data_IF_729486122626
#
_entry.id   IF_729486122626
#
_cell.length_a   1.000
_cell.length_b   1.000
_cell.length_c   1.000
_cell.angle_alpha   90.00
_cell.angle_beta   90.00
_cell.angle_gamma   90.00
#
_symmetry.space_group_name_H-M   'P 1'
#
loop_
_entity.id
_entity.type
_entity.pdbx_description
1 polymer ?
#
# COMPACT_ATOMS: atom_id res chain seq x y z
N UNK A 1 12.67 -12.96 -5.95
CA UNK A 1 12.49 -12.70 -4.80
C UNK A 1 12.12 -11.10 -4.69
N UNK A 2 11.17 -11.13 -3.48
CA UNK A 2 10.21 -9.78 -3.08
C UNK A 2 10.86 -9.11 -2.01
N UNK A 3 11.90 -7.96 -2.51
CA UNK A 3 11.88 -7.51 -0.72
C UNK A 3 11.14 -6.58 -0.32
N UNK A 4 10.60 -6.63 1.30
CA UNK A 4 9.49 -6.20 1.63
C UNK A 4 10.64 -5.14 2.69
N UNK A 5 9.74 -3.85 2.24
CA UNK A 5 10.56 -2.10 3.07
C UNK A 5 9.26 -1.74 3.98
N UNK A 6 10.13 -1.81 5.08
CA UNK A 6 8.84 -1.20 6.80
C UNK A 6 9.64 0.09 7.04
N UNK A 7 9.18 1.47 6.89
CA UNK A 7 9.46 2.67 6.86
C UNK A 7 8.26 3.40 7.69
N UNK A 8 9.09 3.51 9.24
CA UNK A 8 8.33 3.81 10.00
C UNK A 8 8.34 5.81 9.92
N UNK A 9 7.23 6.56 10.21
CA UNK A 9 7.64 8.20 9.66
C UNK A 9 6.57 8.50 10.97
N UNK A 10 7.27 10.11 11.28
CA UNK A 10 6.29 10.49 12.40
C UNK A 10 4.75 11.06 12.21
N UNK A 11 4.50 10.90 10.88
CA UNK A 11 2.95 10.82 10.55
C UNK A 11 2.19 9.28 9.80
N UNK A 12 3.00 8.60 10.22
CA UNK A 12 2.24 7.06 9.87
C UNK A 12 3.06 6.18 9.67
N UNK A 13 2.96 5.06 8.49
CA UNK A 13 3.76 3.73 8.13
C UNK A 13 3.99 3.61 7.16
N UNK A 14 4.79 3.57 5.93
CA UNK A 14 5.28 2.86 4.95
C UNK A 14 5.59 2.10 4.76
N UNK A 15 4.75 0.95 4.10
CA UNK A 15 4.96 -0.77 3.45
C UNK A 15 5.32 -0.57 2.33
N UNK A 16 6.30 -0.71 1.27
CA UNK A 16 6.79 -1.08 0.45
C UNK A 16 6.78 -2.34 0.00
N UNK A 17 6.94 -3.03 -1.30
CA UNK A 17 7.30 -4.60 -1.57
C UNK A 17 7.56 -4.34 -3.31
N UNK A 18 9.11 -4.83 -3.79
CA UNK A 18 9.53 -5.00 -4.54
C UNK A 18 8.53 -5.93 -5.30
N UNK A 19 7.71 -6.18 -6.09
CA UNK A 19 6.82 -7.02 -6.95
C UNK A 19 7.48 -6.73 -8.42
N UNK A 20 7.97 -7.52 -9.33
CA UNK A 20 8.04 -7.77 -10.60
C UNK A 20 6.64 -7.72 -11.11
N UNK A 21 6.11 -6.48 -11.17
CA UNK A 21 4.56 -6.37 -11.67
C UNK A 21 4.40 -6.22 -13.19
N UNK A 22 3.98 -6.72 -14.23
CA UNK A 22 3.42 -6.45 -15.56
C UNK A 22 2.80 -5.32 -16.02
N UNK A 23 3.94 -4.47 -16.54
CA UNK A 23 3.54 -3.03 -16.89
C UNK A 23 2.31 -2.94 -17.81
N UNK A 24 1.38 -3.90 -18.20
CA UNK A 24 0.51 -3.85 -18.48
C UNK A 24 -0.51 -4.39 -17.23
N UNK A 25 -0.75 -4.33 -16.24
CA UNK A 25 -1.52 -4.45 -15.27
C UNK A 25 -1.82 -3.08 -14.16
N UNK A 26 -2.64 -2.34 -15.12
CA UNK A 26 -2.97 -1.24 -13.96
C UNK A 26 -3.57 -1.20 -12.63
N UNK A 27 -3.47 -0.87 -11.82
CA UNK A 27 -3.99 -1.27 -10.43
C UNK A 27 -4.80 0.34 -10.40
N UNK A 28 -5.85 -0.10 -9.64
CA UNK A 28 -6.52 1.48 -8.99
C UNK A 28 -6.02 2.36 -8.37
N UNK A 29 -6.11 3.36 -8.53
CA UNK A 29 -5.51 4.69 -8.16
C UNK A 29 -5.69 4.63 -6.40
N UNK A 30 -4.42 4.57 -5.92
CA UNK A 30 -4.38 4.51 -4.25
C UNK A 30 -6.00 5.63 -3.79
N UNK A 31 -6.83 4.62 -2.86
CA UNK A 31 -8.16 5.97 -2.32
C UNK A 31 -8.00 5.18 -0.62
N UNK A 32 -7.81 6.76 0.08
CA UNK A 32 -7.91 6.16 1.64
C UNK A 32 -8.98 5.15 2.38
N UNK A 33 -8.62 4.35 2.53
CA UNK A 33 -9.79 3.28 3.15
C UNK A 33 -9.34 3.11 4.84
N UNK A 34 -10.63 2.89 5.82
CA UNK A 34 -10.11 2.84 6.98
C UNK A 34 -10.16 0.99 6.93
N UNK A 35 -9.14 0.64 7.86
CA UNK A 35 -9.18 -0.68 8.41
C UNK A 35 -8.28 -0.56 9.82
N UNK A 36 -9.41 -1.31 10.59
CA UNK A 36 -9.01 -1.64 12.00
C UNK A 36 -8.43 -0.44 12.93
N UNK A 37 -9.57 0.97 12.26
CA UNK A 37 -9.10 1.87 12.82
C UNK A 37 -8.04 3.02 12.25
N UNK A 38 -7.35 2.59 11.44
CA UNK A 38 -6.32 3.23 10.99
C UNK A 38 -6.64 3.53 9.44
N UNK A 39 -6.55 5.02 9.05
CA UNK A 39 -6.55 5.42 7.71
C UNK A 39 -5.33 4.94 6.87
N UNK A 40 -5.49 4.25 5.88
CA UNK A 40 -4.57 3.90 4.53
C UNK A 40 -5.01 3.72 3.51
N UNK A 41 -3.85 4.04 2.79
CA UNK A 41 -4.28 4.21 1.14
C UNK A 41 -3.04 3.51 0.43
N UNK A 42 -3.33 2.45 -0.36
CA UNK A 42 -3.01 2.09 -1.01
C UNK A 42 -3.00 1.23 -2.44
N UNK A 43 -2.92 1.40 -4.11
CA UNK A 43 -3.56 0.56 -4.97
C UNK A 43 -3.71 -0.63 -4.74
N UNK A 44 -5.22 -0.75 -5.52
CA UNK A 44 -5.78 -2.18 -5.26
C UNK A 44 -6.14 -2.74 -6.66
N UNK A 45 -5.04 -4.14 -6.46
CA UNK A 45 -4.88 -4.92 -7.94
C UNK A 45 -6.59 -5.26 -8.15
N UNK A 46 -7.10 -5.28 -8.77
CA UNK A 46 -8.49 -5.85 -9.50
C UNK A 46 -9.00 -7.25 -9.61
N UNK A 47 -7.84 -7.77 -10.07
CA UNK A 47 -8.00 -9.02 -10.01
C UNK A 47 -7.78 -10.04 -8.78
N UNK A 48 -6.47 -9.65 -7.90
CA UNK A 48 -6.00 -10.35 -6.92
C UNK A 48 -6.33 -10.14 -5.71
N UNK A 49 -7.18 -8.52 -5.98
CA UNK A 49 -6.86 -7.60 -4.53
C UNK A 49 -6.16 -7.40 -3.59
N UNK A 50 -4.65 -7.45 -3.73
CA UNK A 50 -3.64 -7.34 -3.25
C UNK A 50 -3.36 -5.74 -3.23
N UNK A 51 -1.57 -5.57 -2.66
CA UNK A 51 -0.80 -4.07 -2.85
C UNK A 51 0.44 -4.30 -2.75
N UNK A 52 1.06 -3.70 -3.41
CA UNK A 52 2.56 -3.71 -3.86
C UNK A 52 3.09 -2.33 -2.59
N UNK A 53 2.45 -1.37 -2.31
CA UNK A 53 2.65 -0.65 -1.21
C UNK A 53 1.08 -0.08 -0.75
N UNK A 54 1.70 0.48 0.76
CA UNK A 54 0.70 0.93 2.05
C UNK A 54 1.26 2.10 2.26
N UNK A 55 0.68 3.05 2.60
CA UNK A 55 1.21 4.28 3.67
C UNK A 55 -0.23 4.08 4.38
N UNK A 56 0.30 4.32 6.09
CA UNK A 56 -0.93 4.53 7.01
C UNK A 56 -0.55 6.04 7.60
N UNK A 57 -1.73 6.91 8.33
CA UNK A 57 -1.81 8.23 8.43
C UNK A 57 -2.34 7.92 9.55
N UNK A 58 -1.39 7.81 10.61
CA UNK A 58 -1.70 8.20 12.36
C UNK A 58 -1.92 9.65 12.67
N UNK A 59 -3.26 9.86 12.66
CA UNK A 59 -3.63 11.31 13.60
C UNK A 59 -2.91 11.33 14.57
N UNK A 60 -2.30 12.18 14.80
CA UNK A 60 -1.89 12.44 16.66
C UNK A 60 -3.33 12.85 17.16
#
# INVERSE_FOLDING_TARGET
MCTVSFIPTASGIIITSNRDEDKNRSAIPPVLEKFGGFEMAYPKDPKSGGTWWCFTLQKS
#
